data_IF_142612644098
#
_entry.id   IF_142612644098
#
_cell.length_a   1.000
_cell.length_b   1.000
_cell.length_c   1.000
_cell.angle_alpha   90.00
_cell.angle_beta   90.00
_cell.angle_gamma   90.00
#
_symmetry.space_group_name_H-M   'P 1'
#
loop_
_entity.id
_entity.type
_entity.pdbx_description
1 polymer ?
#
# COMPACT_ATOMS: atom_id res chain seq x y z
N UNK A 1 25.96 33.19 42.67
CA UNK A 1 27.38 34.24 42.52
C UNK A 1 27.82 33.76 41.13
N UNK A 2 27.70 35.08 40.14
CA UNK A 2 28.23 35.87 39.09
C UNK A 2 27.47 35.06 37.87
N UNK A 3 27.61 35.11 36.57
CA UNK A 3 27.30 36.45 35.66
C UNK A 3 27.00 35.94 34.28
N UNK A 4 26.02 37.43 33.82
CA UNK A 4 25.91 36.91 32.51
C UNK A 4 27.30 37.25 31.67
N UNK A 5 26.85 37.29 29.96
CA UNK A 5 27.39 37.55 28.75
C UNK A 5 27.16 36.72 27.61
N UNK A 6 26.85 36.88 26.45
CA UNK A 6 26.88 37.84 25.70
C UNK A 6 27.94 37.75 24.82
N UNK A 7 27.78 37.78 23.22
CA UNK A 7 28.03 38.73 22.61
C UNK A 7 28.38 38.11 21.07
N UNK A 8 27.71 38.58 19.89
CA UNK A 8 27.78 38.67 18.72
C UNK A 8 28.63 37.61 17.42
N UNK A 9 28.58 37.58 16.50
CA UNK A 9 28.47 37.00 15.13
C UNK A 9 30.03 38.07 14.65
N UNK A 10 30.51 36.97 13.43
CA UNK A 10 31.49 37.84 13.09
C UNK A 10 31.54 37.09 11.15
N UNK A 11 31.33 38.13 10.34
CA UNK A 11 31.56 37.21 8.99
C UNK A 11 32.58 37.91 8.72
N UNK A 12 33.71 36.90 7.59
CA UNK A 12 34.32 37.18 7.00
C UNK A 12 34.23 37.20 5.68
N UNK A 13 34.44 37.91 4.46
CA UNK A 13 34.33 38.55 2.72
C UNK A 13 35.39 37.54 2.21
N UNK A 14 34.86 36.86 1.09
CA UNK A 14 35.09 37.09 -0.13
C UNK A 14 36.17 36.85 -0.75
N UNK A 15 36.78 36.33 -1.61
CA UNK A 15 37.91 36.26 -3.01
C UNK A 15 37.65 35.49 -4.27
N UNK A 16 37.63 36.80 -5.03
CA UNK A 16 37.67 36.28 -6.95
C UNK A 16 38.59 35.82 -7.29
N UNK A 17 38.73 34.67 -8.54
CA UNK A 17 39.37 34.57 -9.59
C UNK A 17 38.89 33.76 -10.45
N UNK A 18 38.89 34.74 -11.45
CA UNK A 18 39.26 34.90 -12.76
C UNK A 18 39.75 34.07 -13.60
N UNK A 19 38.24 34.07 -15.01
CA UNK A 19 38.07 33.50 -15.89
C UNK A 19 39.21 33.01 -16.70
N UNK A 20 39.33 31.93 -17.03
CA UNK A 20 39.98 31.58 -18.50
C UNK A 20 39.12 30.98 -19.40
N UNK A 21 38.58 31.35 -20.59
CA UNK A 21 38.55 31.22 -22.07
C UNK A 21 39.31 30.22 -22.47
N UNK A 22 39.26 28.93 -22.72
CA UNK A 22 39.94 28.06 -23.49
C UNK A 22 39.26 28.18 -24.89
N UNK A 23 39.96 28.73 -25.84
CA UNK A 23 39.94 28.61 -27.56
C UNK A 23 39.52 27.74 -28.25
N UNK A 24 38.89 27.01 -29.00
CA UNK A 24 38.92 26.07 -29.89
C UNK A 24 39.73 25.51 -30.62
N UNK A 25 40.45 24.71 -31.20
CA UNK A 25 41.33 24.23 -32.13
C UNK A 25 40.77 24.37 -33.83
N UNK A 26 40.91 24.77 -35.17
CA UNK A 26 40.45 24.44 -36.53
C UNK A 26 39.83 23.94 -37.46
N UNK A 27 38.51 24.05 -37.53
CA UNK A 27 38.09 22.79 -38.62
C UNK A 27 38.82 22.67 -39.59
N UNK A 28 38.90 20.70 -39.97
CA UNK A 28 39.35 20.31 -40.38
C UNK A 28 38.22 20.00 -41.96
N UNK A 29 38.59 20.49 -43.69
CA UNK A 29 37.67 20.81 -44.30
C UNK A 29 37.57 19.32 -45.21
N UNK A 30 36.06 19.09 -45.81
CA UNK A 30 35.60 17.57 -46.41
C UNK A 30 35.73 18.00 -48.09
N UNK A 31 36.81 16.93 -48.56
CA UNK A 31 36.67 16.59 -50.20
C UNK A 31 35.73 16.47 -50.88
N UNK A 32 35.18 17.26 -51.42
CA UNK A 32 33.99 17.22 -52.80
C UNK A 32 34.69 16.61 -53.82
N UNK A 33 33.89 15.21 -54.18
CA UNK A 33 34.72 14.37 -55.15
C UNK A 33 32.93 14.05 -55.32
N UNK A 34 31.96 13.59 -56.09
CA UNK A 34 32.19 13.96 -57.98
C UNK A 34 30.67 13.20 -58.87
N UNK A 35 29.89 13.96 -59.37
CA UNK A 35 28.61 13.25 -60.01
C UNK A 35 29.71 12.55 -60.86
N UNK A 36 28.72 11.13 -61.35
CA UNK A 36 29.13 10.12 -62.52
C UNK A 36 28.08 9.10 -62.42
N UNK A 37 26.66 9.35 -63.21
CA UNK A 37 25.67 7.99 -63.85
C UNK A 37 25.99 6.92 -64.05
N UNK A 38 25.45 5.97 -64.19
CA UNK A 38 25.60 5.05 -65.21
C UNK A 38 25.30 3.71 -64.71
N UNK A 39 24.78 2.87 -65.11
CA UNK A 39 23.99 1.18 -64.99
C UNK A 39 23.11 0.71 -64.13
N UNK A 40 21.68 1.46 -65.42
CA UNK A 40 20.43 0.81 -64.61
C UNK A 40 20.29 -0.75 -65.45
N UNK A 41 19.79 -1.69 -64.92
CA UNK A 41 19.26 -3.08 -66.02
C UNK A 41 20.23 -4.21 -66.25
N UNK A 42 20.53 -5.21 -65.73
CA UNK A 42 20.08 -6.53 -66.08
C UNK A 42 19.16 -7.36 -65.26
N UNK A 43 18.13 -6.87 -66.15
CA UNK A 43 17.18 -8.34 -65.89
C UNK A 43 16.84 -8.86 -64.86
N UNK A 44 15.05 -8.62 -64.13
CA UNK A 44 14.52 -9.66 -63.56
C UNK A 44 14.08 -11.05 -64.47
N UNK A 45 14.40 -11.95 -63.91
CA UNK A 45 14.03 -13.05 -64.55
C UNK A 45 14.14 -14.28 -62.90
N UNK A 46 13.12 -13.74 -62.25
CA UNK A 46 12.63 -15.17 -61.76
C UNK A 46 11.14 -14.53 -60.49
N UNK A 47 10.53 -13.89 -61.18
CA UNK A 47 9.54 -13.28 -60.44
C UNK A 47 8.09 -14.49 -61.17
N UNK A 48 8.28 -15.79 -60.93
CA UNK A 48 7.02 -16.52 -60.80
C UNK A 48 7.51 -18.10 -60.51
N UNK A 49 7.25 -17.47 -58.49
CA UNK A 49 7.39 -19.23 -58.02
C UNK A 49 6.64 -18.86 -56.47
N UNK A 50 6.00 -18.44 -56.36
CA UNK A 50 5.09 -18.92 -54.82
C UNK A 50 5.11 -17.51 -54.30
N UNK A 51 3.80 -16.88 -54.23
CA UNK A 51 3.34 -16.19 -52.99
C UNK A 51 2.72 -17.60 -52.39
N UNK A 52 4.17 -17.46 -51.57
CA UNK A 52 3.26 -18.80 -50.14
C UNK A 52 4.27 -18.83 -49.17
N UNK A 53 4.61 -18.05 -48.50
CA UNK A 53 5.01 -17.69 -46.99
C UNK A 53 4.83 -16.73 -46.24
N UNK A 54 3.49 -16.23 -45.60
CA UNK A 54 3.14 -15.38 -45.43
C UNK A 54 2.05 -16.62 -44.44
N UNK A 55 2.70 -17.56 -43.45
CA UNK A 55 2.14 -18.14 -42.48
C UNK A 55 2.83 -19.36 -41.90
N UNK A 56 2.78 -18.76 -40.34
CA UNK A 56 3.91 -19.55 -39.72
C UNK A 56 5.43 -19.56 -39.76
N UNK A 57 5.68 -18.05 -38.81
CA UNK A 57 6.90 -17.93 -37.97
C UNK A 57 6.48 -17.95 -36.17
N UNK A 58 5.18 -18.73 -35.59
CA UNK A 58 5.95 -18.41 -34.12
C UNK A 58 7.25 -18.14 -33.38
N UNK A 59 6.87 -17.10 -32.55
CA UNK A 59 7.93 -17.40 -31.89
C UNK A 59 8.95 -16.07 -32.48
N UNK A 60 8.56 -14.75 -32.35
CA UNK A 60 9.19 -13.88 -32.22
C UNK A 60 8.96 -12.82 -31.05
N UNK A 61 10.35 -12.74 -29.77
CA UNK A 61 10.07 -12.25 -28.75
C UNK A 61 9.62 -11.37 -28.36
N UNK A 62 8.14 -11.27 -27.18
CA UNK A 62 7.73 -10.60 -26.66
C UNK A 62 8.75 -9.61 -25.57
N UNK A 63 8.96 -8.18 -26.68
CA UNK A 63 9.93 -7.22 -25.84
C UNK A 63 8.46 -6.77 -24.92
N UNK A 64 8.88 -7.14 -23.50
CA UNK A 64 8.23 -5.94 -22.36
C UNK A 64 8.44 -4.69 -22.93
N UNK A 65 7.59 -3.92 -23.35
CA UNK A 65 7.07 -2.64 -23.43
C UNK A 65 7.48 -1.69 -21.79
N UNK A 66 8.33 -0.90 -21.71
CA UNK A 66 9.30 -0.66 -20.17
C UNK A 66 7.94 0.73 -19.82
N UNK A 67 6.91 0.91 -20.74
CA UNK A 67 5.67 1.93 -20.93
C UNK A 67 4.33 1.36 -20.66
N UNK A 68 4.15 0.00 -20.72
CA UNK A 68 2.79 -0.76 -20.04
C UNK A 68 2.96 -0.69 -18.43
N UNK A 69 3.91 -0.29 -17.64
CA UNK A 69 3.35 0.16 -16.38
C UNK A 69 2.35 1.11 -16.05
N UNK A 70 1.37 0.49 -16.64
CA UNK A 70 0.02 1.51 -16.21
C UNK A 70 -0.11 1.25 -15.24
N UNK A 71 -0.27 1.46 -13.85
CA UNK A 71 -0.87 1.34 -12.75
C UNK A 71 -1.62 0.45 -12.68
N UNK A 72 -1.19 -1.30 -12.26
CA UNK A 72 -2.15 -1.76 -12.38
C UNK A 72 -2.11 -2.37 -10.96
N UNK A 73 -2.56 -1.45 -10.53
CA UNK A 73 -3.28 -2.49 -8.63
C UNK A 73 -2.92 -3.58 -9.04
N UNK A 74 -2.36 -4.27 -8.37
CA UNK A 74 -1.62 -6.04 -8.85
C UNK A 74 -3.04 -6.76 -8.46
N UNK A 75 -3.85 -7.37 -8.97
CA UNK A 75 -5.16 -8.43 -8.63
C UNK A 75 -4.94 -8.93 -7.58
N UNK A 76 -5.54 -9.32 -6.55
CA UNK A 76 -5.06 -9.84 -5.12
C UNK A 76 -5.23 -10.91 -5.47
N UNK A 77 -4.42 -12.19 -4.68
CA UNK A 77 -4.08 -13.53 -5.13
C UNK A 77 -5.79 -14.21 -4.70
N UNK A 78 -6.09 -14.89 -5.39
CA UNK A 78 -7.62 -15.67 -5.21
C UNK A 78 -7.91 -15.91 -3.37
N UNK A 79 -7.31 -16.79 -2.66
CA UNK A 79 -7.50 -16.42 -1.75
C UNK A 79 -7.83 -15.31 -0.49
N UNK A 80 -7.00 -14.48 -1.01
CA UNK A 80 -7.11 -13.16 -0.44
C UNK A 80 -8.35 -12.75 -0.88
N UNK A 81 -8.74 -12.36 -2.25
CA UNK A 81 -9.76 -12.11 -2.87
C UNK A 81 -11.09 -12.46 -2.39
N UNK A 82 -10.71 -14.21 -2.30
CA UNK A 82 -12.01 -14.74 -1.84
C UNK A 82 -12.52 -13.52 -0.12
N UNK A 83 -11.53 -13.85 0.86
CA UNK A 83 -11.61 -12.91 2.13
C UNK A 83 -12.13 -11.71 2.22
N UNK A 84 -11.41 -10.98 0.98
CA UNK A 84 -11.85 -9.34 0.73
C UNK A 84 -13.66 -9.59 0.03
N UNK A 85 -14.00 -10.23 -0.74
CA UNK A 85 -15.35 -10.09 -1.05
C UNK A 85 -16.34 -10.99 0.66
N UNK A 86 -15.89 -11.45 1.56
CA UNK A 86 -16.30 -12.15 2.71
C UNK A 86 -16.35 -10.85 3.71
N UNK A 87 -15.75 -10.10 3.35
CA UNK A 87 -15.51 -8.41 4.70
C UNK A 87 -16.27 -7.68 4.35
N UNK A 88 -17.63 -7.67 3.24
CA UNK A 88 -18.36 -6.93 3.39
C UNK A 88 -18.15 -5.41 2.92
N UNK A 89 -17.10 -5.47 2.14
CA UNK A 89 -16.45 -4.18 2.04
C UNK A 89 -17.23 -3.32 0.80
N UNK A 90 -17.08 -1.80 1.25
CA UNK A 90 -17.27 -0.84 0.29
C UNK A 90 -16.47 -0.61 -0.71
N UNK A 91 -16.11 -0.15 -1.98
CA UNK A 91 -15.39 -0.07 -2.89
C UNK A 91 -14.24 0.48 -2.08
N UNK A 92 -14.28 1.59 -1.68
CA UNK A 92 -13.16 2.56 -0.35
C UNK A 92 -12.81 1.43 0.36
N UNK A 93 -13.11 0.78 0.80
CA UNK A 93 -12.70 -0.63 2.04
C UNK A 93 -11.95 -0.94 1.02
N UNK A 94 -12.24 -1.76 -0.07
CA UNK A 94 -11.68 -2.68 -0.93
C UNK A 94 -10.31 -1.81 -1.31
N UNK A 95 -10.37 -0.52 -2.15
CA UNK A 95 -9.44 0.46 -2.33
C UNK A 95 -8.20 0.29 -1.70
N UNK A 96 -8.79 0.76 -0.16
CA UNK A 96 -7.90 0.73 1.07
C UNK A 96 -6.85 -0.68 1.20
N UNK A 97 -7.59 -1.78 1.31
CA UNK A 97 -7.37 -3.17 1.40
C UNK A 97 -6.07 -3.37 0.39
N UNK A 98 -6.26 -3.59 -0.98
CA UNK A 98 -5.78 -3.52 -2.19
C UNK A 98 -4.41 -2.93 -2.09
N UNK A 99 -4.67 -1.71 -1.99
CA UNK A 99 -3.24 -0.46 -1.46
C UNK A 99 -2.65 -0.81 -1.05
N UNK A 100 -3.26 -2.16 0.47
CA UNK A 100 -2.20 -2.28 1.68
C UNK A 100 -1.53 -3.49 1.40
N UNK A 101 -1.25 -3.86 0.28
CA UNK A 101 -0.94 -5.45 -0.46
C UNK A 101 -0.91 -6.77 0.68
N UNK A 102 -2.10 -6.99 0.83
CA UNK A 102 -2.26 -7.99 1.80
C UNK A 102 -1.81 -8.86 1.25
N UNK A 103 -1.14 -9.91 2.06
CA UNK A 103 -0.84 -11.30 2.08
C UNK A 103 -0.68 -12.24 3.26
N UNK A 104 -1.33 -13.58 2.94
CA UNK A 104 -1.26 -14.84 3.80
C UNK A 104 0.14 -15.18 4.32
N UNK A 105 0.29 -15.75 5.10
CA UNK A 105 1.44 -16.43 5.61
C UNK A 105 0.72 -17.43 6.97
N UNK A 106 2.00 -18.48 7.21
CA UNK A 106 1.66 -19.23 8.11
C UNK A 106 2.02 -18.56 9.36
N UNK A 107 1.91 -19.34 10.63
CA UNK A 107 2.19 -19.19 11.39
C UNK A 107 3.61 -18.69 11.87
N UNK A 108 4.69 -19.73 11.30
CA UNK A 108 6.28 -18.93 11.64
C UNK A 108 6.38 -17.95 10.90
N UNK A 109 5.81 -17.02 9.55
CA UNK A 109 5.94 -16.16 8.65
C UNK A 109 5.26 -15.35 9.27
N UNK A 110 4.19 -15.35 10.38
CA UNK A 110 3.39 -14.32 11.03
C UNK A 110 4.62 -13.85 11.83
N UNK A 111 5.09 -14.99 12.76
CA UNK A 111 5.69 -15.31 14.39
C UNK A 111 7.04 -13.79 13.95
N UNK A 112 7.49 -14.32 12.73
CA UNK A 112 8.80 -13.91 12.23
C UNK A 112 8.44 -12.04 11.97
N UNK A 113 7.13 -11.79 11.29
CA UNK A 113 6.52 -10.60 10.62
C UNK A 113 5.97 -9.33 11.87
N UNK A 114 4.90 -10.20 12.13
CA UNK A 114 3.96 -9.28 13.19
C UNK A 114 4.53 -9.68 14.47
N UNK A 115 5.31 -10.73 14.86
CA UNK A 115 5.67 -11.12 16.74
C UNK A 115 4.53 -12.42 16.85
N UNK A 116 5.23 -12.90 17.67
CA UNK A 116 4.78 -14.25 18.31
C UNK A 116 2.89 -13.48 18.64
N UNK A 117 1.99 -14.99 18.92
CA UNK A 117 0.81 -15.08 19.03
C UNK A 117 -0.15 -14.35 17.84
N UNK A 118 0.49 -13.42 17.17
CA UNK A 118 -0.33 -12.56 16.08
C UNK A 118 -1.09 -13.06 15.06
N UNK A 119 -2.45 -12.64 15.19
CA UNK A 119 -3.01 -13.43 13.92
C UNK A 119 -3.05 -12.35 12.62
N UNK A 120 -2.55 -11.56 12.63
CA UNK A 120 -1.81 -10.47 11.95
C UNK A 120 -1.77 -9.44 12.14
N UNK A 121 -0.99 -8.23 11.41
CA UNK A 121 -0.67 -6.66 11.50
C UNK A 121 -0.44 -5.94 10.32
N UNK A 122 -1.01 -4.68 10.25
CA UNK A 122 -0.74 -3.84 9.47
C UNK A 122 0.72 -2.94 9.52
N UNK A 123 1.55 -3.14 8.77
CA UNK A 123 2.44 -2.51 8.79
C UNK A 123 2.95 -0.77 7.92
N UNK A 124 2.34 0.02 8.74
CA UNK A 124 2.81 1.64 7.52
C UNK A 124 4.31 2.14 7.34
N UNK A 125 4.12 2.60 6.40
CA UNK A 125 5.26 3.28 5.98
C UNK A 125 5.05 4.85 6.14
N UNK A 126 3.91 4.91 6.48
CA UNK A 126 3.70 6.78 6.65
C UNK A 126 2.81 6.96 5.36
N UNK A 127 4.08 7.89 4.82
CA UNK A 127 3.46 8.75 3.66
C UNK A 127 3.98 7.77 2.38
N UNK A 128 4.88 7.20 2.52
CA UNK A 128 4.47 6.12 1.21
C UNK A 128 3.72 5.10 0.83
N UNK A 129 2.47 5.47 1.26
CA UNK A 129 1.39 4.07 1.24
C UNK A 129 1.21 2.80 0.26
N UNK A 130 2.09 3.58 -0.73
CA UNK A 130 2.31 1.98 -1.71
C UNK A 130 3.07 1.05 -1.59
N UNK A 131 3.72 1.00 -0.14
CA UNK A 131 4.48 0.23 0.57
C UNK A 131 4.24 -0.10 1.52
N UNK A 132 2.89 0.34 2.27
CA UNK A 132 2.03 -0.76 3.22
C UNK A 132 1.78 -2.16 2.76
N UNK A 133 1.59 -2.55 4.11
CA UNK A 133 1.38 -3.84 4.00
C UNK A 133 0.66 -4.40 5.32
N UNK A 134 -0.06 -5.67 4.68
CA UNK A 134 -1.32 -6.07 5.59
C UNK A 134 -0.59 -8.00 5.64
N UNK A 135 -0.51 -8.26 6.65
CA UNK A 135 0.39 -9.65 7.12
C UNK A 135 -0.94 -10.90 7.59
N UNK A 136 -1.76 -11.40 7.10
CA UNK A 136 -3.05 -12.15 7.97
C UNK A 136 -1.99 -13.84 7.76
N UNK A 137 -2.68 -14.36 9.33
CA UNK A 137 -2.41 -15.83 9.20
C UNK A 137 -3.59 -16.64 8.75
N UNK A 138 -2.97 -17.60 8.02
CA UNK A 138 -3.59 -18.72 6.91
C UNK A 138 -3.65 -19.48 7.66
N UNK A 139 -4.27 -20.46 8.83
CA UNK A 139 -4.50 -21.64 9.59
C UNK A 139 -4.84 -22.37 9.29
N UNK A 140 -3.66 -23.65 9.42
CA UNK A 140 -3.79 -25.27 8.47
C UNK A 140 -4.72 -25.48 8.95
N UNK A 141 -6.20 -25.59 9.58
CA UNK A 141 -7.23 -26.03 9.92
C UNK A 141 -8.48 -24.88 9.74
N UNK A 142 -9.04 -25.54 8.60
CA UNK A 142 -10.10 -25.19 7.75
C UNK A 142 -11.07 -24.04 8.94
N UNK A 143 -11.27 -24.83 9.79
CA UNK A 143 -12.36 -24.49 10.98
C UNK A 143 -11.68 -22.97 11.56
N UNK A 144 -10.47 -22.38 11.22
CA UNK A 144 -10.67 -21.27 11.83
C UNK A 144 -10.27 -20.16 10.87
N UNK A 145 -10.77 -20.32 9.71
CA UNK A 145 -10.94 -19.99 8.37
C UNK A 145 -12.11 -18.24 8.85
N UNK A 146 -12.77 -18.08 9.36
CA UNK A 146 -13.34 -17.70 9.64
C UNK A 146 -13.13 -16.09 10.72
N UNK A 147 -11.92 -16.96 11.17
CA UNK A 147 -10.94 -15.11 11.95
C UNK A 147 -10.36 -15.09 11.51
N UNK A 148 -10.04 -15.45 10.16
CA UNK A 148 -9.20 -15.33 8.88
C UNK A 148 -9.61 -13.88 8.46
N UNK A 149 -11.08 -13.66 8.11
CA UNK A 149 -12.23 -12.95 7.55
C UNK A 149 -11.40 -11.39 8.90
N UNK A 150 -12.46 -11.69 9.87
CA UNK A 150 -12.52 -10.74 11.24
C UNK A 150 -11.09 -9.73 11.33
N UNK A 151 -9.72 -10.79 11.41
CA UNK A 151 -8.48 -9.91 11.22
C UNK A 151 -8.24 -9.61 9.92
N UNK A 152 -8.68 -9.54 8.96
CA UNK A 152 -8.10 -8.91 7.83
C UNK A 152 -9.07 -7.56 7.70
N UNK A 153 -10.48 -7.52 8.25
CA UNK A 153 -10.99 -6.33 8.35
C UNK A 153 -10.93 -5.22 9.78
N UNK A 154 -10.17 -6.12 10.83
CA UNK A 154 -9.11 -5.57 11.91
C UNK A 154 -8.10 -4.89 11.01
N UNK A 155 -7.10 -5.15 10.84
CA UNK A 155 -5.62 -5.12 9.71
C UNK A 155 -6.06 -3.84 8.58
N UNK A 156 -7.22 -4.26 8.07
CA UNK A 156 -7.95 -2.98 6.78
C UNK A 156 -8.07 -1.44 7.57
N UNK A 157 -8.91 -1.25 9.27
CA UNK A 157 -9.17 -0.09 9.97
C UNK A 157 -7.67 0.18 10.72
N UNK A 158 -6.78 -0.45 10.83
CA UNK A 158 -5.96 0.00 11.05
C UNK A 158 -5.37 0.88 10.13
N UNK A 159 -4.92 0.67 8.75
CA UNK A 159 -4.67 1.37 7.32
C UNK A 159 -5.67 3.11 7.06
N UNK A 160 -7.07 2.30 7.26
CA UNK A 160 -8.04 2.97 6.99
C UNK A 160 -7.80 3.61 8.47
N UNK A 161 -7.26 4.22 9.31
CA UNK A 161 -7.36 5.18 10.92
C UNK A 161 -6.78 6.05 10.39
N UNK A 162 -5.26 5.23 9.56
CA UNK A 162 -4.20 6.21 9.37
C UNK A 162 -4.37 7.23 8.10
N UNK A 163 -5.79 6.97 7.27
CA UNK A 163 -5.71 7.71 6.36
C UNK A 163 -6.97 8.86 6.66
N UNK A 164 -7.53 8.68 7.80
CA UNK A 164 -8.78 9.43 8.58
C UNK A 164 -7.91 10.92 8.13
N UNK A 165 -8.69 12.04 7.95
CA UNK A 165 -8.03 13.49 8.26
C UNK A 165 -7.67 13.90 9.96
N UNK A 166 -7.13 14.27 10.30
CA UNK A 166 -6.34 14.62 11.41
C UNK A 166 -8.10 15.30 12.68
N UNK A 167 -8.68 16.19 12.14
CA UNK A 167 -9.66 17.00 13.30
C UNK A 167 -10.54 15.79 13.07
N UNK A 168 -10.81 14.83 11.66
CA UNK A 168 -12.08 14.02 11.77
C UNK A 168 -11.52 12.62 12.75
N UNK A 169 -9.98 12.04 13.03
CA UNK A 169 -9.27 11.54 13.67
C UNK A 169 -9.27 11.46 14.98
N UNK A 170 -9.10 12.87 16.11
CA UNK A 170 -9.17 13.38 17.06
C UNK A 170 -10.41 13.61 17.41
N UNK A 171 -11.30 13.55 16.29
CA UNK A 171 -12.91 13.27 17.15
C UNK A 171 -13.39 12.20 17.06
N UNK A 172 -13.15 11.19 16.02
CA UNK A 172 -13.52 9.62 16.11
C UNK A 172 -12.75 9.24 17.72
N UNK A 173 -11.39 9.46 18.13
CA UNK A 173 -10.26 8.78 19.36
C UNK A 173 -11.52 9.26 20.55
N UNK A 174 -11.71 10.15 20.80
CA UNK A 174 -12.89 11.06 21.65
C UNK A 174 -14.10 10.25 21.91
N UNK A 175 -14.54 9.52 20.96
CA UNK A 175 -15.90 8.49 20.68
C UNK A 175 -15.35 6.90 21.02
N UNK A 176 -14.23 6.68 20.82
CA UNK A 176 -13.83 5.64 21.05
C UNK A 176 -13.43 5.44 22.25
N UNK A 177 -12.72 6.15 23.06
CA UNK A 177 -12.44 6.38 24.37
C UNK A 177 -13.49 6.50 25.32
N UNK A 178 -14.84 7.00 24.78
CA UNK A 178 -16.12 6.81 25.43
C UNK A 178 -17.05 5.43 25.31
N UNK A 179 -16.95 4.71 24.39
CA UNK A 179 -17.93 4.01 23.75
C UNK A 179 -16.54 2.28 24.10
N UNK A 180 -15.73 2.43 24.49
CA UNK A 180 -14.99 1.16 25.16
C UNK A 180 -15.23 1.15 26.48
N UNK A 181 -15.38 2.57 27.06
CA UNK A 181 -16.04 2.11 28.90
C UNK A 181 -17.55 1.39 28.78
N UNK A 182 -18.33 1.59 27.93
CA UNK A 182 -19.78 0.67 27.71
C UNK A 182 -19.09 -0.65 27.27
N UNK A 183 -18.14 -1.06 27.21
CA UNK A 183 -17.74 -2.55 27.21
C UNK A 183 -17.83 -2.85 28.45
N UNK A 184 -18.07 -4.16 29.36
CA UNK A 184 -18.29 -5.06 30.69
C UNK A 184 -16.88 -4.78 30.65
N UNK A 185 -16.61 -4.82 31.55
CA UNK A 185 -15.37 -4.56 32.55
C UNK A 185 -14.34 -6.15 32.43
N UNK A 186 -15.34 -6.89 32.50
CA UNK A 186 -14.94 -8.21 32.36
C UNK A 186 -14.74 -9.44 31.10
N UNK A 187 -14.93 -7.97 30.20
CA UNK A 187 -14.93 -9.19 28.53
C UNK A 187 -13.75 -8.94 28.47
N UNK A 188 -13.67 -10.03 27.44
CA UNK A 188 -11.84 -10.30 27.46
C UNK A 188 -11.11 -9.61 25.78
N UNK A 189 -11.91 -8.49 25.22
CA UNK A 189 -11.32 -7.75 24.72
C UNK A 189 -10.85 -6.48 25.15
N UNK A 190 -10.99 -6.37 26.75
CA UNK A 190 -9.97 -5.11 27.12
C UNK A 190 -8.25 -6.30 27.31
N UNK A 191 -8.62 -7.18 27.90
CA UNK A 191 -7.07 -7.78 27.26
C UNK A 191 -6.61 -7.81 26.17
N UNK A 192 -7.18 -8.19 25.20
CA UNK A 192 -6.85 -8.23 23.89
C UNK A 192 -6.27 -6.68 23.23
N UNK A 193 -6.95 -5.65 23.92
CA UNK A 193 -6.66 -4.52 23.69
C UNK A 193 -5.13 -4.12 24.41
N UNK A 194 -4.61 -4.05 25.34
CA UNK A 194 -4.08 -4.04 26.24
C UNK A 194 -3.09 -4.78 25.52
N UNK A 195 -2.65 -6.22 25.22
CA UNK A 195 -1.80 -6.97 24.53
C UNK A 195 -1.37 -6.44 22.93
N UNK A 196 -2.16 -5.41 22.51
CA UNK A 196 -1.85 -5.25 20.86
C UNK A 196 -1.63 -3.74 21.61
N UNK A 197 -1.85 -2.98 22.34
CA UNK A 197 -1.67 -1.90 22.49
C UNK A 197 0.19 -1.96 23.06
N UNK A 198 0.48 -2.68 23.77
CA UNK A 198 1.70 -3.31 23.95
C UNK A 198 2.39 -1.83 25.59
N UNK A 199 3.94 -1.75 24.88
CA UNK A 199 4.69 -0.68 25.65
C UNK A 199 4.15 0.55 24.74
N UNK A 200 3.64 1.03 23.58
CA UNK A 200 3.28 1.54 22.88
C UNK A 200 1.64 2.21 23.16
N UNK A 201 1.71 2.79 24.06
CA UNK A 201 0.15 4.08 24.19
C UNK A 201 -0.49 4.90 23.62
N UNK A 202 0.88 5.02 22.42
CA UNK A 202 0.42 5.94 20.96
C UNK A 202 -0.66 5.06 19.94
N UNK A 203 -0.77 3.52 20.27
CA UNK A 203 -1.10 2.82 19.37
C UNK A 203 -2.96 2.21 20.06
N UNK A 204 -3.04 2.62 21.19
CA UNK A 204 -4.17 2.66 21.43
C UNK A 204 -5.19 3.10 20.88
N UNK A 205 -5.47 4.36 20.06
CA UNK A 205 -6.69 4.93 19.33
C UNK A 205 -7.00 3.63 17.87
N UNK A 206 -5.92 3.55 17.53
CA UNK A 206 -6.09 2.59 16.51
C UNK A 206 -6.31 1.21 16.17
N UNK A 207 -5.98 0.69 17.64
CA UNK A 207 -6.47 -0.60 18.05
C UNK A 207 -7.79 -0.45 18.66
N UNK A 208 -8.36 0.78 19.39
CA UNK A 208 -9.85 0.88 19.37
C UNK A 208 -10.18 0.94 18.32
N UNK A 209 -10.07 2.07 17.81
CA UNK A 209 -10.91 1.43 16.07
C UNK A 209 -11.26 0.54 15.10
N UNK A 210 -9.81 -0.40 15.17
CA UNK A 210 -9.85 -1.69 15.25
C UNK A 210 -10.71 -2.56 15.53
N UNK A 211 -10.76 -2.71 16.55
CA UNK A 211 -11.47 -3.66 17.51
C UNK A 211 -12.19 -3.57 17.70
N UNK A 212 -13.07 -2.16 17.92
CA UNK A 212 -14.55 -1.70 17.89
C UNK A 212 -15.14 -1.90 16.68
N UNK A 213 -14.32 -1.41 15.30
CA UNK A 213 -15.44 -1.51 14.18
C UNK A 213 -15.07 -3.02 13.72
N UNK A 214 -14.47 -3.46 13.58
CA UNK A 214 -14.43 -5.04 13.37
C UNK A 214 -15.14 -6.19 14.06
N UNK A 215 -15.00 -5.91 15.37
CA UNK A 215 -15.28 -7.11 16.50
C UNK A 215 -16.75 -6.73 17.14
N UNK A 216 -17.16 -5.42 17.64
CA UNK A 216 -17.88 -4.83 18.70
C UNK A 216 -19.52 -4.63 18.10
N UNK A 217 -20.51 -4.66 17.90
CA UNK A 217 -21.76 -4.16 17.63
C UNK A 217 -22.50 -4.23 19.14
N UNK A 218 -22.94 -3.09 19.85
CA UNK A 218 -23.28 -2.91 20.77
C UNK A 218 -24.85 -2.88 20.73
N UNK A 219 -25.81 -2.63 21.42
CA UNK A 219 -26.51 -2.92 21.94
C UNK A 219 -27.41 -1.41 20.97
N UNK A 220 -28.23 -1.19 19.91
CA UNK A 220 -28.70 0.05 19.41
C UNK A 220 -27.58 0.67 18.92
N UNK A 221 -26.56 0.32 18.74
CA UNK A 221 -25.24 0.83 17.49
C UNK A 221 -24.58 1.28 18.45
N UNK A 222 -23.37 2.13 18.00
CA UNK A 222 -22.29 3.14 18.25
C UNK A 222 -23.48 4.63 17.68
N UNK A 223 -22.31 5.69 18.39
CA UNK A 223 -23.53 6.97 17.53
C UNK A 223 -22.82 7.28 16.40
N UNK A 224 -23.78 7.95 15.66
CA UNK A 224 -24.19 7.65 14.03
C UNK A 224 -23.08 8.27 13.52
N UNK A 225 -22.41 9.41 14.17
CA UNK A 225 -21.16 9.74 13.90
C UNK A 225 -20.23 8.90 13.77
N UNK A 226 -19.69 7.54 14.44
CA UNK A 226 -18.64 6.91 14.74
C UNK A 226 -19.53 5.52 13.30
N UNK A 227 -20.93 5.00 13.31
CA UNK A 227 -21.10 4.66 12.38
C UNK A 227 -20.77 5.07 11.00
N UNK A 228 -20.79 6.18 10.90
CA UNK A 228 -20.72 7.23 9.43
C UNK A 228 -19.48 6.74 8.73
N UNK A 229 -18.19 6.80 9.92
CA UNK A 229 -17.14 6.37 9.55
C UNK A 229 -16.62 5.24 9.03
N UNK A 230 -17.20 3.91 9.82
CA UNK A 230 -17.40 2.69 9.74
C UNK A 230 -18.01 2.31 8.50
N UNK A 231 -18.79 2.93 8.18
CA UNK A 231 -20.27 3.14 6.79
C UNK A 231 -19.30 3.30 5.50
N UNK A 232 -17.71 4.10 5.45
CA UNK A 232 -17.07 4.16 4.33
C UNK A 232 -16.13 3.22 3.88
N UNK A 233 -15.92 2.02 5.23
CA UNK A 233 -15.12 1.07 4.54
C UNK A 233 -16.47 -0.45 4.50
N UNK A 234 -16.97 -0.41 5.62
CA UNK A 234 -18.02 -1.60 5.10
C UNK A 234 -19.66 -1.25 5.11
N UNK A 235 -20.11 -2.38 3.44
CA UNK A 235 -21.88 -1.67 3.44
C UNK A 235 -22.28 -2.80 4.62
N UNK A 236 -21.79 -3.46 5.34
CA UNK A 236 -22.67 -4.09 6.25
C UNK A 236 -22.12 -4.79 7.54
N UNK A 237 -21.58 -3.81 7.88
CA UNK A 237 -20.78 -4.41 9.37
C UNK A 237 -21.63 -5.17 10.58
N UNK A 238 -22.26 -4.90 10.85
CA UNK A 238 -23.28 -6.40 11.54
C UNK A 238 -23.05 -7.73 11.07
N UNK A 239 -23.21 -7.74 10.21
CA UNK A 239 -22.87 -9.25 9.37
C UNK A 239 -21.37 -9.35 9.12
N UNK A 240 -20.19 -8.38 9.10
CA UNK A 240 -18.59 -8.82 9.71
C UNK A 240 -18.76 -9.56 11.37
N UNK A 241 -19.67 -8.60 11.91
CA UNK A 241 -18.82 -8.65 13.59
C UNK A 241 -19.86 -9.58 13.91
N UNK A 242 -21.12 -10.72 13.17
CA UNK A 242 -21.64 -11.76 13.47
C UNK A 242 -20.76 -12.84 13.24
N UNK A 243 -19.64 -13.02 12.14
CA UNK A 243 -18.85 -13.60 12.12
C UNK A 243 -17.62 -14.51 13.39
N UNK A 244 -17.92 -13.36 14.45
CA UNK A 244 -17.47 -14.51 15.62
C UNK A 244 -18.71 -15.06 16.81
N UNK A 245 -19.41 -15.33 15.95
CA UNK A 245 -20.17 -15.71 17.06
C UNK A 245 -21.02 -17.55 15.99
N UNK A 246 -20.55 -17.74 15.06
CA UNK A 246 -20.76 -18.59 14.29
C UNK A 246 -19.76 -20.11 14.47
#
# INVERSE_FOLDING_TARGET
MRQATGVRAAIPRRRSRRHLRLVPPPRSERPRRGAGWSGLLLLAIAAAAIPFLMSRADGLIDFPSPLQDVFTASALEPDVAAIADSMFLTEEGREIFTAAQPELLDADGIAEVCGPHAGGCFLSTGNARHLDRIYILWPDDPRYRHAVITTAAHELLHAAYERLEPPVRERVDEILAEEVVRIPPGDELHGRIETSVGDKEGNRPTELFAYLGSEIMPEGGFPPELEAVYARYFTDRAALVGLRGG
#
